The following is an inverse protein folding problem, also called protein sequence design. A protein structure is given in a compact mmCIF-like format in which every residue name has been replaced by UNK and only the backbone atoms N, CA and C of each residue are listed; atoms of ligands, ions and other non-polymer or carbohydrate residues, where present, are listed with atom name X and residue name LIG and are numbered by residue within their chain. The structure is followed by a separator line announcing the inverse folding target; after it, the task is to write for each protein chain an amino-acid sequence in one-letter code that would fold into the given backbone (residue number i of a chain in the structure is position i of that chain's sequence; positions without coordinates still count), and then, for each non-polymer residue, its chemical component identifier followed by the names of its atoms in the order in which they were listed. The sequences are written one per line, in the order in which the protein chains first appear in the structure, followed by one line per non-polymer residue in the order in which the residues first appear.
data_IF_164515464087
#
_entry.id   IF_164515464087
#
_cell.length_a   1.000
_cell.length_b   1.000
_cell.length_c   1.000
_cell.angle_alpha   90.00
_cell.angle_beta   90.00
_cell.angle_gamma   90.00
#
_symmetry.space_group_name_H-M   'P 1'
#
loop_
_entity.id
_entity.type
_entity.pdbx_description
1 polymer ?
#
# COMPACT_ATOMS: atom_id res chain seq x y z
N UNK A 1 -4.39 6.06 28.49
CA UNK A 1 -5.62 6.53 27.70
C UNK A 1 -5.26 7.88 27.21
N UNK A 2 -5.92 8.50 26.06
CA UNK A 2 -5.32 10.06 25.88
C UNK A 2 -6.26 10.80 26.79
N UNK A 3 -6.45 11.89 27.47
CA UNK A 3 -6.62 12.79 28.31
C UNK A 3 -7.03 13.91 27.50
N UNK A 4 -6.25 14.35 26.43
CA UNK A 4 -6.12 15.67 25.62
C UNK A 4 -6.61 15.80 24.47
N UNK A 5 -6.93 16.68 24.68
CA UNK A 5 -7.88 17.28 23.08
C UNK A 5 -6.90 17.74 21.78
N UNK A 6 -6.82 17.08 20.83
CA UNK A 6 -5.57 17.07 19.80
C UNK A 6 -6.32 18.22 18.57
N UNK A 7 -5.24 18.83 18.30
CA UNK A 7 -5.99 19.78 16.86
C UNK A 7 -4.89 19.64 15.66
N UNK A 8 -5.21 19.58 14.51
CA UNK A 8 -4.15 19.81 13.55
C UNK A 8 -4.62 20.13 12.29
N UNK A 9 -4.22 20.81 11.09
CA UNK A 9 -4.88 20.67 10.10
C UNK A 9 -4.83 19.68 9.33
N UNK A 10 -5.64 19.38 8.57
CA UNK A 10 -6.27 18.07 8.28
C UNK A 10 -6.33 18.32 6.38
N UNK A 11 -6.35 18.81 5.73
CA UNK A 11 -5.63 19.80 4.78
C UNK A 11 -4.55 20.05 3.98
N UNK A 12 -3.91 20.19 3.03
CA UNK A 12 -2.77 20.37 2.33
C UNK A 12 -2.85 21.77 3.28
N UNK A 13 -1.02 22.12 3.22
CA UNK A 13 -1.12 23.84 3.66
C UNK A 13 -0.43 24.08 2.80
N UNK A 14 -1.40 24.44 1.42
CA UNK A 14 -1.33 25.38 0.42
C UNK A 14 -2.51 26.53 0.53
N UNK A 15 -2.55 27.49 -0.57
CA UNK A 15 -3.30 28.97 -0.74
C UNK A 15 -3.93 27.54 -1.63
N UNK A 16 -5.60 27.92 -1.16
CA UNK A 16 -6.71 26.69 -1.41
C UNK A 16 -8.05 27.60 -1.13
N UNK A 17 -9.54 27.04 -1.82
CA UNK A 17 -10.23 27.60 -1.58
C UNK A 17 -10.83 27.53 0.49
N UNK A 18 -10.65 26.16 0.72
CA UNK A 18 -11.31 25.77 1.88
C UNK A 18 -10.11 25.29 2.61
N UNK A 19 -9.45 25.04 3.53
CA UNK A 19 -8.82 24.74 5.02
C UNK A 19 -9.80 23.98 6.20
N UNK A 20 -9.33 22.48 6.34
CA UNK A 20 -9.73 22.33 7.11
C UNK A 20 -8.86 22.14 8.74
N UNK A 21 -9.30 22.25 9.84
CA UNK A 21 -8.64 22.32 11.46
C UNK A 21 -9.50 21.44 11.78
N UNK A 22 -9.06 20.36 12.30
CA UNK A 22 -9.78 18.85 13.22
C UNK A 22 -9.08 18.80 14.67
N UNK A 23 -10.25 18.61 15.26
CA UNK A 23 -10.03 18.65 16.61
C UNK A 23 -10.45 17.31 16.83
N UNK A 24 -9.99 16.08 18.22
CA UNK A 24 -10.79 15.31 18.47
C UNK A 24 -10.09 15.20 20.15
N UNK A 25 -11.15 14.67 20.69
CA UNK A 25 -10.68 14.74 22.41
C UNK A 25 -12.35 15.04 22.87
N UNK A 26 -12.55 14.73 24.59
CA UNK A 26 -13.54 15.01 25.01
C UNK A 26 -13.99 16.69 25.09
N UNK A 27 -12.93 17.50 25.04
CA UNK A 27 -13.33 18.89 25.31
C UNK A 27 -13.15 19.41 23.60
N UNK A 28 -13.32 18.80 22.78
CA UNK A 28 -13.23 19.41 21.12
C UNK A 28 -14.44 20.34 20.80
N UNK A 29 -15.18 20.28 21.42
CA UNK A 29 -16.49 20.88 21.37
C UNK A 29 -16.39 22.14 22.37
N UNK A 30 -16.03 22.15 23.88
CA UNK A 30 -16.04 23.04 24.48
C UNK A 30 -14.68 23.80 23.99
N UNK A 31 -13.31 23.67 23.42
CA UNK A 31 -12.63 24.31 23.20
C UNK A 31 -12.96 25.22 22.03
N UNK A 32 -13.63 24.92 20.32
CA UNK A 32 -14.33 25.02 19.66
C UNK A 32 -14.95 26.34 20.33
N UNK A 33 -16.00 25.98 21.11
CA UNK A 33 -17.12 27.38 21.76
C UNK A 33 -16.00 28.72 22.11
N UNK A 34 -15.54 28.10 22.64
CA UNK A 34 -14.46 29.79 23.10
C UNK A 34 -14.23 30.52 22.44
N UNK A 35 -13.69 30.56 20.93
CA UNK A 35 -13.36 30.69 19.73
C UNK A 35 -14.48 30.91 18.59
N UNK A 36 -15.79 30.83 18.88
CA UNK A 36 -17.21 31.14 17.84
C UNK A 36 -18.00 31.61 18.37
N UNK A 37 -18.58 32.25 17.54
CA UNK A 37 -19.97 33.47 17.57
C UNK A 37 -21.02 32.67 18.05
N UNK A 38 -21.39 31.12 18.02
CA UNK A 38 -22.51 30.81 18.04
C UNK A 38 -22.46 29.68 18.92
N UNK A 39 -23.82 29.58 20.09
CA UNK A 39 -23.55 28.20 20.85
C UNK A 39 -23.82 26.58 20.04
N UNK A 40 -22.94 26.26 20.58
CA UNK A 40 -22.64 24.66 19.64
C UNK A 40 -22.77 23.53 20.63
N UNK A 41 -22.72 23.91 22.13
CA UNK A 41 -22.68 23.24 22.95
C UNK A 41 -23.61 21.89 23.15
N UNK A 42 -24.86 21.94 23.03
CA UNK A 42 -25.75 21.34 22.52
C UNK A 42 -26.09 20.64 20.98
N UNK A 43 -25.16 21.05 19.64
CA UNK A 43 -25.35 20.80 18.97
C UNK A 43 -25.47 19.21 18.81
N UNK A 44 -26.56 18.98 18.27
CA UNK A 44 -26.36 17.55 17.58
C UNK A 44 -25.15 16.90 16.82
N UNK A 45 -24.91 15.50 16.97
CA UNK A 45 -24.04 14.89 15.58
C UNK A 45 -24.16 15.29 14.56
N UNK A 46 -22.92 15.18 13.97
CA UNK A 46 -23.32 15.63 12.04
C UNK A 46 -24.60 16.19 11.96
N UNK A 47 -23.73 17.77 12.49
CA UNK A 47 -24.32 18.66 12.03
C UNK A 47 -23.49 20.35 11.52
N UNK A 48 -23.51 20.43 11.26
CA UNK A 48 -22.73 21.96 10.36
C UNK A 48 -23.64 23.17 10.72
N UNK A 49 -23.05 24.01 11.30
CA UNK A 49 -23.47 25.13 12.12
C UNK A 49 -22.33 26.77 11.25
N UNK A 50 -22.88 27.53 10.67
CA UNK A 50 -22.75 28.61 10.14
C UNK A 50 -21.88 29.76 10.99
N UNK A 51 -20.72 30.09 11.03
CA UNK A 51 -20.50 31.44 11.97
C UNK A 51 -19.23 31.93 11.77
N UNK A 52 -18.98 32.81 13.04
CA UNK A 52 -17.33 33.51 12.79
C UNK A 52 -16.59 33.08 14.02
N UNK A 53 -15.14 32.82 13.34
CA UNK A 53 -13.85 32.54 14.83
C UNK A 53 -13.90 33.28 14.71
N UNK A 54 -14.02 34.06 16.19
CA UNK A 54 -13.75 35.37 16.70
C UNK A 54 -12.43 35.43 17.76
N UNK A 55 -11.77 36.39 17.59
CA UNK A 55 -10.60 36.46 18.57
C UNK A 55 -10.74 37.23 20.09
N UNK A 56 -9.84 36.98 20.76
CA UNK A 56 -10.66 37.44 22.55
C UNK A 56 -11.58 38.64 22.63
N UNK A 57 -10.91 40.04 21.85
CA UNK A 57 -11.39 41.06 21.32
C UNK A 57 -13.03 40.70 21.20
N UNK A 58 -13.44 39.76 20.33
CA UNK A 58 -14.50 39.48 20.06
C UNK A 58 -14.49 40.39 18.15
N UNK A 59 -13.35 40.34 17.76
CA UNK A 59 -13.42 40.85 16.42
C UNK A 59 -13.41 39.57 15.49
N UNK A 60 -14.62 39.43 14.38
CA UNK A 60 -14.24 38.56 13.57
C UNK A 60 -12.91 38.33 13.07
N UNK A 61 -12.90 36.83 12.91
CA UNK A 61 -11.09 36.52 12.38
C UNK A 61 -11.66 35.90 10.98
N UNK A 62 -12.49 35.01 10.94
CA UNK A 62 -12.83 34.40 9.31
C UNK A 62 -14.43 33.96 9.84
N UNK A 63 -14.75 33.58 8.87
CA UNK A 63 -16.77 33.59 8.53
C UNK A 63 -15.74 32.00 8.03
N UNK A 64 -16.57 30.79 8.61
CA UNK A 64 -16.62 29.31 8.89
C UNK A 64 -17.72 28.22 9.17
N UNK A 65 -17.47 27.48 8.05
CA UNK A 65 -18.69 26.01 8.89
C UNK A 65 -17.82 25.39 10.09
N UNK A 66 -18.98 24.97 10.87
CA UNK A 66 -18.45 24.02 12.49
C UNK A 66 -19.31 22.81 11.92
N UNK A 67 -18.39 21.89 11.46
CA UNK A 67 -19.21 20.26 11.46
C UNK A 67 -18.77 19.71 12.96
N UNK A 68 -19.79 18.87 13.39
CA UNK A 68 -19.48 18.43 15.05
C UNK A 68 -20.23 17.35 14.92
N UNK A 69 -19.16 16.35 15.44
CA UNK A 69 -19.71 15.06 15.64
C UNK A 69 -19.47 14.34 16.79
N UNK A 70 -20.30 13.65 17.33
CA UNK A 70 -20.18 12.91 19.19
C UNK A 70 -20.39 11.71 18.94
N UNK A 71 -19.25 11.60 19.79
CA UNK A 71 -18.69 9.88 20.30
C UNK A 71 -19.98 9.20 20.80
N UNK A 72 -19.99 7.99 20.17
CA UNK A 72 -18.71 6.98 19.67
C UNK A 72 -18.75 6.53 18.70
N UNK A 73 -19.62 7.40 17.68
CA UNK A 73 -19.49 7.44 15.93
C UNK A 73 -18.89 8.40 14.92
N UNK A 74 -17.64 8.36 15.43
CA UNK A 74 -16.51 9.26 14.85
C UNK A 74 -15.61 8.45 14.17
N UNK A 75 -14.58 8.98 13.66
CA UNK A 75 -12.51 8.21 12.97
C UNK A 75 -12.30 7.78 14.42
N UNK A 76 -12.52 8.33 15.58
CA UNK A 76 -11.41 8.60 16.37
C UNK A 76 -12.22 7.61 18.24
N UNK A 77 -13.72 7.67 18.05
CA UNK A 77 -14.56 7.69 18.95
C UNK A 77 -14.15 8.63 19.97
N UNK A 78 -14.14 9.39 19.83
CA UNK A 78 -13.63 10.46 20.57
C UNK A 78 -14.90 11.79 19.67
N UNK A 79 -15.09 13.13 20.18
CA UNK A 79 -15.45 13.87 20.12
C UNK A 79 -14.89 14.46 19.07
N UNK A 80 -15.21 14.82 17.73
CA UNK A 80 -14.52 15.80 16.66
C UNK A 80 -14.99 16.94 16.37
N UNK A 81 -14.58 17.67 16.20
CA UNK A 81 -15.08 18.84 15.42
C UNK A 81 -14.06 19.80 14.18
N UNK A 82 -14.79 19.80 13.22
CA UNK A 82 -13.68 20.12 11.76
C UNK A 82 -14.44 21.68 11.52
N UNK A 83 -13.27 22.45 11.70
CA UNK A 83 -13.58 23.99 11.40
C UNK A 83 -12.87 23.98 10.35
N UNK A 84 -14.25 24.63 8.94
CA UNK A 84 -13.89 24.62 7.82
C UNK A 84 -13.86 26.09 7.53
N UNK A 85 -12.59 27.03 7.02
CA UNK A 85 -12.39 28.16 7.31
C UNK A 85 -11.65 28.27 5.72
N UNK A 86 -11.16 29.11 5.43
CA UNK A 86 -10.85 29.80 4.27
C UNK A 86 -9.65 29.54 3.81
N UNK A 87 -9.10 28.67 2.78
CA UNK A 87 -7.46 28.06 2.49
C UNK A 87 -6.45 28.69 2.60
N UNK A 88 -6.43 29.61 2.69
CA UNK A 88 -5.55 30.74 3.43
C UNK A 88 -4.63 30.57 4.38
N UNK A 89 -3.08 29.83 3.58
CA UNK A 89 -1.91 29.79 4.49
C UNK A 89 -2.16 30.01 6.01
N UNK A 90 -2.08 31.70 5.94
CA UNK A 90 -1.80 32.96 7.26
C UNK A 90 -2.78 32.63 8.22
N UNK A 91 -4.51 32.48 7.54
CA UNK A 91 -5.83 32.12 8.50
C UNK A 91 -5.99 31.12 8.98
N UNK A 92 -5.48 30.08 8.04
CA UNK A 92 -5.13 28.63 8.60
C UNK A 92 -4.67 28.17 9.91
N UNK A 93 -3.58 29.16 9.90
CA UNK A 93 -2.23 29.11 10.80
C UNK A 93 -2.78 29.43 12.23
N UNK A 94 -3.41 30.82 12.06
CA UNK A 94 -4.09 31.39 12.93
C UNK A 94 -5.03 31.24 13.65
N UNK A 95 -6.03 30.18 12.70
CA UNK A 95 -7.32 29.77 13.62
C UNK A 95 -6.46 28.64 14.23
N UNK A 96 -5.60 27.59 13.45
CA UNK A 96 -5.30 26.79 14.85
C UNK A 96 -4.10 27.02 16.03
N UNK A 97 -3.19 28.76 15.59
CA UNK A 97 -3.16 28.95 17.23
C UNK A 97 -4.26 29.28 17.99
N UNK A 98 -5.01 29.55 17.81
CA UNK A 98 -6.24 30.23 18.02
C UNK A 98 -6.83 28.64 18.76
N UNK A 99 -7.09 27.78 18.47
CA UNK A 99 -7.71 26.37 18.84
C UNK A 99 -6.18 25.95 20.00
N UNK A 100 -5.24 26.15 20.02
CA UNK A 100 -4.51 25.68 20.51
C UNK A 100 -4.52 26.40 22.07
N UNK A 101 -4.58 27.87 21.72
CA UNK A 101 -4.74 28.51 22.54
C UNK A 101 -5.66 28.63 23.99
N UNK A 102 -6.64 28.05 23.39
CA UNK A 102 -8.43 27.55 23.84
C UNK A 102 -8.32 26.21 24.57
N UNK A 103 -7.20 25.60 24.66
CA UNK A 103 -6.80 23.98 25.45
C UNK A 103 -6.38 23.28 24.38
N UNK A 104 -6.56 23.43 23.37
CA UNK A 104 -5.80 21.89 22.34
C UNK A 104 -4.45 21.55 22.57
N UNK A 105 -3.91 20.57 22.54
CA UNK A 105 -2.66 20.55 22.31
C UNK A 105 -2.49 20.01 20.54
N UNK A 106 -1.64 20.19 20.13
CA UNK A 106 -0.71 19.70 18.73
C UNK A 106 -1.02 18.55 18.08
N UNK A 107 -1.96 17.96 17.50
CA UNK A 107 -1.58 16.62 17.23
C UNK A 107 -0.30 15.94 16.22
N UNK A 108 0.30 14.95 16.87
CA UNK A 108 1.19 14.14 16.36
C UNK A 108 1.36 13.79 14.95
N UNK A 109 2.23 13.23 14.09
CA UNK A 109 1.45 12.58 12.76
C UNK A 109 1.13 11.06 13.12
N UNK A 110 -0.12 11.08 12.36
CA UNK A 110 -1.10 9.82 12.51
C UNK A 110 -1.61 9.57 13.94
N UNK A 111 -1.66 10.92 14.85
CA UNK A 111 -2.06 10.64 15.90
C UNK A 111 -3.80 10.21 15.99
N UNK A 112 -4.67 10.67 15.08
CA UNK A 112 -6.09 10.52 15.17
C UNK A 112 -6.41 9.28 14.38
N UNK A 113 -5.69 9.02 13.98
CA UNK A 113 -5.50 6.97 13.46
C UNK A 113 -5.23 6.39 14.50
N UNK A 114 -4.09 6.93 14.91
CA UNK A 114 -3.33 6.14 16.15
C UNK A 114 -4.55 5.80 17.44
N UNK A 115 -5.33 6.95 17.64
CA UNK A 115 -6.44 7.25 18.05
C UNK A 115 -7.65 5.90 18.14
N UNK A 116 -7.68 6.07 16.97
CA UNK A 116 -8.82 5.04 16.32
C UNK A 116 -8.62 3.67 16.58
N UNK A 117 -7.17 3.43 16.18
CA UNK A 117 -6.43 1.89 16.31
C UNK A 117 -6.82 1.76 18.23
N UNK A 118 -6.42 2.58 19.08
CA UNK A 118 -6.45 2.29 20.60
C UNK A 118 -7.99 2.51 20.80
N UNK A 119 -8.92 2.99 20.56
CA UNK A 119 -10.17 2.88 20.61
C UNK A 119 -11.01 1.51 19.77
N UNK A 120 -9.92 0.41 19.33
CA UNK A 120 -10.73 -0.34 18.57
C UNK A 120 -11.61 -0.44 17.91
N UNK A 121 -11.59 1.41 16.61
CA UNK A 121 -11.95 1.48 15.64
C UNK A 121 -11.91 0.37 13.97
N UNK A 122 -10.54 0.55 14.69
CA UNK A 122 -9.92 -0.41 13.28
C UNK A 122 -8.83 -0.98 13.98
N UNK A 123 -8.32 -1.88 13.21
CA UNK A 123 -7.02 -2.94 13.52
C UNK A 123 -5.97 -1.87 12.75
N UNK A 124 -4.76 -2.99 13.38
CA UNK A 124 -3.55 -2.29 12.62
C UNK A 124 -3.10 -2.01 10.85
N UNK A 125 -3.91 -3.07 10.79
CA UNK A 125 -3.58 -3.55 8.99
C UNK A 125 -4.89 -2.53 8.43
N UNK A 126 -5.91 -1.89 9.10
CA UNK A 126 -6.91 -0.59 8.68
C UNK A 126 -5.97 0.68 8.80
N UNK A 127 -5.27 0.48 9.68
CA UNK A 127 -4.73 1.88 9.94
C UNK A 127 -4.00 1.60 8.47
N UNK A 128 -2.88 1.09 8.45
CA UNK A 128 -2.13 1.00 7.32
C UNK A 128 -2.35 1.17 5.55
N UNK A 129 -4.11 0.42 5.72
CA UNK A 129 -4.60 0.86 4.29
C UNK A 129 -5.25 2.27 4.51
N UNK A 130 -5.66 3.01 5.46
CA UNK A 130 -5.61 4.71 5.19
C UNK A 130 -4.60 4.91 4.90
N UNK A 131 -3.59 5.15 5.37
CA UNK A 131 -2.28 5.59 4.76
C UNK A 131 -2.19 5.16 3.13
N UNK A 132 -2.61 3.86 2.66
CA UNK A 132 -2.15 3.33 1.44
C UNK A 132 -3.26 4.16 0.49
N UNK A 133 -4.29 4.39 1.40
CA UNK A 133 -5.46 4.91 0.27
C UNK A 133 -5.28 6.49 0.04
N UNK A 134 -4.20 7.28 1.05
CA UNK A 134 -3.51 8.86 0.73
C UNK A 134 -2.77 8.79 -0.28
N UNK A 135 -1.77 7.27 -0.56
CA UNK A 135 -0.57 7.25 -1.05
C UNK A 135 -1.21 6.60 -2.82
N UNK A 136 -2.35 6.10 -2.65
CA UNK A 136 -2.82 5.68 -4.05
C UNK A 136 -2.28 6.65 -5.11
N UNK A 137 -1.79 5.64 -5.81
CA UNK A 137 -1.29 6.88 -7.17
C UNK A 137 -1.61 6.40 -8.55
N UNK A 138 -2.84 4.77 -8.20
CA UNK A 138 -3.54 4.09 -9.34
C UNK A 138 -4.70 3.34 -9.07
N UNK A 139 -5.54 3.53 -9.98
CA UNK A 139 -6.88 2.99 -9.31
C UNK A 139 -7.03 1.67 -8.87
N UNK A 140 -5.89 0.48 -9.19
CA UNK A 140 -5.52 -0.51 -8.66
C UNK A 140 -4.98 -0.79 -6.93
N UNK A 141 -4.25 0.36 -6.59
CA UNK A 141 -3.53 1.01 -5.14
C UNK A 141 -4.91 1.26 -4.41
N UNK A 142 -5.78 2.20 -5.11
CA UNK A 142 -6.80 2.82 -4.51
C UNK A 142 -8.07 1.76 -3.78
N UNK A 143 -8.36 0.64 -4.82
CA UNK A 143 -8.73 -0.60 -4.84
C UNK A 143 -8.41 -1.42 -3.58
N UNK A 144 -7.06 -1.83 -3.81
CA UNK A 144 -6.47 -2.42 -2.86
C UNK A 144 -7.01 -2.20 -1.13
N UNK A 145 -6.57 -0.79 -1.43
CA UNK A 145 -6.42 0.16 -0.07
C UNK A 145 -8.01 -0.03 0.85
N UNK A 146 -8.81 0.69 -0.23
CA UNK A 146 -10.23 0.57 -0.13
C UNK A 146 -10.65 -0.73 0.57
N UNK A 147 -10.14 -2.05 0.33
CA UNK A 147 -10.45 -3.11 0.74
C UNK A 147 -9.50 -3.54 1.94
N UNK A 148 -8.53 -3.10 2.47
CA UNK A 148 -7.60 -2.94 3.49
C UNK A 148 -8.54 -2.25 4.74
N UNK A 149 -8.68 -0.93 4.60
CA UNK A 149 -9.61 -0.25 5.00
C UNK A 149 -11.45 -1.03 5.92
N UNK A 150 -11.79 -1.93 4.71
CA UNK A 150 -12.84 -2.76 5.03
C UNK A 150 -12.43 -4.34 5.77
N UNK A 151 -11.32 -4.38 6.33
CA UNK A 151 -10.99 -5.25 7.07
C UNK A 151 -10.50 -6.56 6.26
N UNK A 152 -10.22 -6.74 5.16
CA UNK A 152 -9.89 -7.91 3.98
C UNK A 152 -8.89 -8.45 4.27
N UNK A 153 -7.63 -7.85 4.99
CA UNK A 153 -6.03 -8.67 5.57
C UNK A 153 -6.63 -9.10 7.41
N UNK A 154 -7.80 -8.99 8.20
CA UNK A 154 -8.35 -9.53 9.46
C UNK A 154 -9.12 -10.80 8.69
N UNK A 155 -10.00 -10.59 7.64
CA UNK A 155 -10.59 -11.46 7.11
C UNK A 155 -9.49 -12.87 6.64
N UNK A 156 -8.73 -12.46 6.01
CA UNK A 156 -8.20 -13.24 5.01
C UNK A 156 -6.90 -14.20 6.38
N UNK A 157 -6.25 -13.36 7.54
CA UNK A 157 -5.63 -13.87 8.44
C UNK A 157 -6.46 -14.89 9.58
N UNK A 158 -8.09 -14.58 10.01
CA UNK A 158 -8.65 -15.17 11.28
C UNK A 158 -8.02 -16.53 11.22
N UNK A 159 -8.68 -17.27 9.62
CA UNK A 159 -8.73 -18.86 9.96
C UNK A 159 -7.30 -19.51 10.34
N UNK A 160 -6.49 -18.52 9.23
CA UNK A 160 -5.21 -19.22 10.06
C UNK A 160 -4.86 -19.08 11.27
N UNK A 161 -5.20 -17.60 12.26
CA UNK A 161 -5.08 -17.56 13.60
C UNK A 161 -6.01 -18.85 14.42
N UNK A 162 -7.07 -18.49 13.87
CA UNK A 162 -8.11 -19.64 14.43
C UNK A 162 -7.84 -21.41 14.54
N UNK A 163 -7.00 -21.98 13.59
CA UNK A 163 -6.65 -23.20 13.09
C UNK A 163 -5.25 -22.82 14.45
N UNK A 164 -4.43 -22.02 14.20
CA UNK A 164 -3.30 -22.43 15.22
C UNK A 164 -3.79 -22.40 16.86
N UNK A 165 -4.83 -21.45 17.19
CA UNK A 165 -5.14 -21.71 18.32
C UNK A 165 -5.79 -22.50 18.92
N UNK A 166 -6.23 -23.75 17.86
CA UNK A 166 -7.22 -25.16 17.98
C UNK A 166 -5.93 -25.64 18.23
N UNK A 167 -4.52 -25.92 17.86
CA UNK A 167 -3.58 -26.70 17.93
C UNK A 167 -2.93 -26.85 19.10
N UNK A 168 -2.97 -25.19 19.65
CA UNK A 168 -2.37 -25.03 21.26
C UNK A 168 -3.15 -25.08 22.10
N UNK A 169 -4.86 -25.16 22.09
CA UNK A 169 -5.54 -25.26 22.83
C UNK A 169 -5.87 -26.91 23.23
N UNK A 170 -5.34 -27.43 22.00
CA UNK A 170 -5.60 -29.12 22.30
C UNK A 170 -3.84 -29.69 22.92
N UNK A 171 -2.81 -29.04 22.56
CA UNK A 171 -1.56 -29.06 23.45
C UNK A 171 -1.94 -29.36 24.49
N UNK A 172 -2.12 -27.89 25.56
CA UNK A 172 -2.22 -27.57 26.50
C UNK A 172 -3.12 -28.36 27.05
N UNK A 173 -4.02 -28.84 26.78
CA UNK A 173 -5.16 -29.77 27.40
C UNK A 173 -4.68 -31.24 27.58
N UNK A 174 -3.68 -31.32 26.72
CA UNK A 174 -3.06 -32.95 26.93
C UNK A 174 -1.50 -32.93 28.34
N UNK A 175 -0.99 -31.03 28.22
CA UNK A 175 -0.12 -31.26 29.28
C UNK A 175 -0.61 -30.89 30.62
N UNK A 176 -2.15 -30.20 30.50
CA UNK A 176 -2.51 -30.30 32.00
C UNK A 176 -3.28 -31.83 32.43
N UNK A 177 -3.55 -32.00 31.76
CA UNK A 177 -4.93 -33.05 32.08
C UNK A 177 -4.23 -34.38 31.56
N UNK A 178 -3.11 -35.37 31.36
CA UNK A 178 -2.05 -36.32 31.26
C UNK A 178 -3.16 -37.20 31.50
N UNK A 179 -3.65 -37.59 32.78
CA UNK A 179 -4.13 -38.59 33.50
C UNK A 179 -5.96 -39.15 33.13
N UNK A 180 -6.31 -37.97 32.37
CA UNK A 180 -7.69 -38.36 31.66
C UNK A 180 -7.89 -39.55 30.66
N UNK A 181 -8.71 -40.23 30.79
CA UNK A 181 -8.69 -41.37 29.99
C UNK A 181 -9.44 -41.51 28.72
N UNK A 182 -10.72 -40.08 28.79
CA UNK A 182 -11.18 -39.36 27.85
C UNK A 182 -10.42 -38.71 26.90
N UNK A 183 -9.72 -38.34 27.36
CA UNK A 183 -8.90 -36.99 26.49
C UNK A 183 -8.09 -37.90 25.54
N UNK A 184 -7.92 -38.23 24.45
CA UNK A 184 -7.18 -38.74 22.93
C UNK A 184 -5.88 -37.91 23.06
N UNK A 185 -4.73 -38.50 23.69
CA UNK A 185 -3.55 -38.53 24.06
C UNK A 185 -2.93 -38.21 22.64
N UNK A 186 -2.68 -36.65 22.81
CA UNK A 186 -2.29 -36.28 21.32
C UNK A 186 -0.87 -36.63 20.57
N UNK A 187 -0.98 -36.92 19.59
CA UNK A 187 0.43 -37.78 19.32
C UNK A 187 0.92 -36.62 18.19
N UNK A 188 2.23 -36.68 18.07
CA UNK A 188 2.57 -35.73 16.94
C UNK A 188 1.82 -35.94 15.20
N UNK A 189 1.18 -37.52 15.10
CA UNK A 189 0.64 -37.56 13.43
C UNK A 189 -0.66 -37.31 13.59
N UNK A 190 -0.77 -36.60 14.67
CA UNK A 190 -2.47 -35.75 14.88
C UNK A 190 -1.93 -34.64 14.55
N UNK A 191 -0.87 -33.95 14.86
CA UNK A 191 -0.20 -32.70 14.71
C UNK A 191 0.09 -31.89 13.77
N UNK A 192 0.89 -33.33 12.77
CA UNK A 192 1.21 -33.13 11.31
C UNK A 192 0.40 -32.70 10.12
N UNK A 193 -0.89 -33.46 10.25
CA UNK A 193 -1.57 -33.28 8.90
C UNK A 193 -2.16 -31.58 9.50
N UNK A 194 -2.30 -31.22 10.51
CA UNK A 194 -3.03 -29.55 10.74
C UNK A 194 -1.80 -28.76 10.02
N UNK A 195 -0.74 -29.20 11.14
CA UNK A 195 0.48 -28.07 10.10
C UNK A 195 0.89 -28.08 8.82
N UNK A 196 0.76 -29.17 8.04
CA UNK A 196 0.64 -29.35 6.45
C UNK A 196 -0.40 -28.28 5.81
N UNK A 197 -1.67 -28.94 6.52
CA UNK A 197 -2.93 -27.93 5.90
C UNK A 197 -2.64 -26.45 6.13
N UNK A 198 -2.38 -26.41 7.14
CA UNK A 198 -1.73 -24.41 7.54
C UNK A 198 -0.48 -23.82 6.95
N UNK A 199 -0.17 -24.92 6.29
CA UNK A 199 1.59 -24.67 5.87
C UNK A 199 0.85 -24.23 4.19
N UNK A 200 0.40 -24.88 3.77
CA UNK A 200 -0.37 -24.68 2.69
C UNK A 200 -1.15 -23.80 1.71
N UNK A 201 -2.39 -23.28 3.53
CA UNK A 201 -2.57 -22.35 3.00
C UNK A 201 -1.98 -20.88 2.96
N UNK A 202 -0.91 -20.58 3.97
CA UNK A 202 0.22 -19.52 4.30
C UNK A 202 1.13 -19.69 2.88
N UNK A 203 1.03 -20.76 2.14
CA UNK A 203 2.24 -20.45 0.32
C UNK A 203 1.24 -20.01 -0.47
N UNK A 204 -0.24 -20.42 -0.24
CA UNK A 204 -1.40 -19.74 -1.24
C UNK A 204 -1.37 -18.10 -0.80
N UNK A 205 -1.46 -17.68 0.19
CA UNK A 205 -1.07 -16.43 0.23
C UNK A 205 0.27 -15.70 0.22
N UNK A 206 1.57 -16.63 0.47
CA UNK A 206 2.36 -15.56 0.25
C UNK A 206 2.98 -15.43 -1.56
N UNK A 207 2.24 -16.76 -2.39
CA UNK A 207 2.69 -16.87 -3.33
C UNK A 207 2.06 -15.75 -4.22
N UNK A 208 0.99 -14.74 -3.57
CA UNK A 208 0.27 -13.69 -4.29
C UNK A 208 1.14 -12.42 -4.03
N UNK A 209 1.92 -12.07 -2.95
CA UNK A 209 2.08 -11.25 -2.46
C UNK A 209 3.25 -10.34 -3.60
N UNK A 210 4.15 -11.19 -4.61
CA UNK A 210 4.59 -10.44 -5.57
C UNK A 210 4.02 -9.45 -6.08
N UNK A 211 2.27 -10.16 -6.74
CA UNK A 211 1.43 -9.48 -7.88
C UNK A 211 0.71 -8.60 -6.91
N UNK A 212 0.25 -8.36 -5.67
CA UNK A 212 0.21 -7.55 -4.73
C UNK A 212 1.21 -6.25 -4.57
N UNK A 213 2.13 -6.42 -4.91
CA UNK A 213 3.29 -5.23 -4.51
C UNK A 213 3.47 -4.32 -6.01
N UNK A 214 3.73 -5.61 -6.97
CA UNK A 214 3.46 -5.09 -8.02
C UNK A 214 2.13 -4.11 -8.76
N UNK A 215 1.46 -4.69 -8.52
CA UNK A 215 -0.16 -3.85 -8.63
C UNK A 215 -0.18 -2.46 -7.88
N UNK A 216 0.23 -2.43 -6.65
CA UNK A 216 0.29 -0.79 -5.59
C UNK A 216 1.87 -0.57 -5.92
N UNK A 217 2.94 -0.62 -6.57
CA UNK A 217 3.96 0.87 -6.34
C UNK A 217 4.00 0.62 -7.91
N UNK A 218 3.37 -0.71 -8.48
CA UNK A 218 4.07 -0.22 -10.24
C UNK A 218 4.58 -1.05 -10.66
N UNK A 219 5.13 -1.46 -11.84
CA UNK A 219 5.87 -2.62 -12.29
C UNK A 219 7.55 -1.96 -12.88
N UNK A 220 8.73 -1.80 -12.19
CA UNK A 220 9.82 -1.47 -13.02
C UNK A 220 10.03 -2.48 -13.73
N UNK A 221 9.96 -1.67 -15.32
CA UNK A 221 9.96 -1.63 -16.55
C UNK A 221 10.99 -0.83 -17.54
N UNK A 222 11.55 -1.91 -18.30
CA UNK A 222 12.94 -1.36 -18.85
C UNK A 222 12.61 -1.55 -20.39
N UNK A 223 12.85 -0.82 -21.37
CA UNK A 223 12.09 -1.23 -22.58
C UNK A 223 13.71 -1.20 -23.13
N UNK A 224 14.42 -2.49 -24.16
CA UNK A 224 15.65 -2.89 -24.39
C UNK A 224 15.15 -3.30 -25.74
N UNK A 225 16.21 -3.18 -26.88
CA UNK A 225 16.19 -2.99 -28.51
C UNK A 225 17.37 -2.43 -28.83
N UNK A 226 17.99 -2.70 -29.95
CA UNK A 226 19.10 -2.18 -30.63
C UNK A 226 18.55 -0.52 -31.31
N UNK A 227 19.54 -0.26 -31.48
CA UNK A 227 19.65 0.97 -31.87
C UNK A 227 18.28 1.62 -33.35
N UNK A 228 17.86 2.58 -33.59
CA UNK A 228 16.56 2.40 -34.61
C UNK A 228 15.29 1.33 -34.89
N UNK A 229 15.80 0.85 -33.81
CA UNK A 229 13.91 0.26 -33.90
C UNK A 229 12.40 0.62 -33.47
N UNK A 230 12.82 2.09 -32.76
CA UNK A 230 12.03 3.02 -32.58
C UNK A 230 11.45 2.79 -31.15
N UNK A 231 12.64 2.51 -29.86
CA UNK A 231 12.18 2.30 -28.44
C UNK A 231 11.88 4.26 -28.22
N UNK A 232 12.26 4.94 -28.58
CA UNK A 232 11.88 6.56 -28.35
C UNK A 232 10.73 7.03 -28.69
N UNK A 233 10.35 6.08 -30.12
CA UNK A 233 8.83 6.30 -30.67
C UNK A 233 7.86 5.84 -29.86
N UNK A 234 8.67 4.56 -29.31
CA UNK A 234 7.63 3.61 -28.26
C UNK A 234 6.97 4.66 -27.16
N UNK A 235 7.94 5.04 -26.41
CA UNK A 235 8.12 5.99 -25.25
C UNK A 235 7.60 6.82 -25.51
N UNK A 236 7.20 7.35 -26.36
CA UNK A 236 6.76 9.02 -26.80
C UNK A 236 5.22 8.46 -27.24
N UNK A 237 5.05 7.35 -27.42
CA UNK A 237 3.57 6.90 -28.07
C UNK A 237 2.80 6.44 -26.86
N UNK A 238 3.62 5.37 -26.01
CA UNK A 238 3.10 5.28 -24.85
C UNK A 238 2.80 6.64 -23.70
N UNK A 239 3.38 7.59 -23.99
CA UNK A 239 3.27 8.96 -23.08
C UNK A 239 2.75 9.54 -23.55
N UNK A 240 1.88 9.89 -24.99
CA UNK A 240 1.16 10.45 -25.58
C UNK A 240 -0.45 9.89 -25.49
N UNK A 241 -0.53 8.64 -24.63
CA UNK A 241 -1.88 7.90 -24.26
C UNK A 241 -2.15 8.91 -23.41
N UNK A 242 -3.74 9.24 -23.97
CA UNK A 242 -4.74 10.17 -22.65
C UNK A 242 -4.70 10.07 -20.80
N UNK A 243 -3.81 8.95 -21.33
CA UNK A 243 -4.15 8.30 -19.80
C UNK A 243 -2.43 8.52 -18.77
N UNK A 244 -1.71 8.58 -19.55
CA UNK A 244 -0.40 9.00 -18.68
C UNK A 244 -0.32 10.42 -17.94
N UNK A 245 -0.19 10.11 -16.53
CA UNK A 245 0.18 11.05 -15.94
C UNK A 245 1.38 11.34 -15.82
N UNK A 246 2.45 12.05 -15.87
CA UNK A 246 4.01 12.15 -16.05
C UNK A 246 4.08 13.08 -14.74
N UNK A 247 3.99 12.29 -13.29
CA UNK A 247 4.77 13.47 -12.08
C UNK A 247 6.00 13.42 -12.03
N UNK A 248 6.69 14.28 -11.92
CA UNK A 248 8.14 14.66 -11.38
C UNK A 248 8.01 14.41 -10.61
N UNK A 249 8.11 13.43 -9.30
CA UNK A 249 8.31 13.40 -8.08
C UNK A 249 9.73 13.68 -7.99
N UNK A 250 10.06 15.17 -7.74
CA UNK A 250 11.01 15.69 -6.80
C UNK A 250 11.21 15.30 -5.54
N UNK A 251 11.57 14.49 -5.24
CA UNK A 251 11.83 14.39 -3.78
C UNK A 251 12.83 12.79 -3.57
N UNK A 252 12.72 11.80 -4.10
CA UNK A 252 13.45 10.21 -3.98
C UNK A 252 14.84 10.41 -4.40
N UNK A 253 15.57 10.54 -3.67
CA UNK A 253 17.47 10.29 -3.76
C UNK A 253 17.74 9.13 -3.76
N UNK A 254 17.18 8.28 -4.10
CA UNK A 254 17.62 6.86 -4.64
C UNK A 254 16.72 5.82 -4.66
N UNK A 255 15.85 5.90 -5.74
CA UNK A 255 14.92 4.95 -6.60
C UNK A 255 15.28 5.85 -7.89
N UNK A 256 15.63 5.00 -9.17
CA UNK A 256 15.58 4.96 -10.37
C UNK A 256 15.20 4.86 -11.54
N UNK A 257 13.60 5.51 -10.91
CA UNK A 257 12.35 5.85 -11.86
C UNK A 257 12.53 6.89 -12.17
N UNK A 258 13.06 7.39 -13.67
CA UNK A 258 12.60 8.67 -14.42
C UNK A 258 11.58 8.62 -15.08
N UNK A 259 10.41 7.88 -15.24
CA UNK A 259 9.07 7.81 -15.38
C UNK A 259 7.87 7.26 -15.19
N UNK A 260 6.60 7.47 -15.04
CA UNK A 260 6.06 6.24 -14.76
C UNK A 260 4.77 6.66 -15.61
N UNK A 261 4.05 5.59 -16.10
CA UNK A 261 2.99 5.60 -17.25
C UNK A 261 1.93 4.66 -16.84
N UNK A 262 0.75 5.09 -16.54
CA UNK A 262 -0.37 4.40 -16.41
C UNK A 262 -1.00 3.82 -17.77
N UNK A 263 -1.30 2.47 -18.27
CA UNK A 263 -2.13 2.07 -18.85
C UNK A 263 -2.99 1.29 -18.45
N UNK A 264 -4.41 1.42 -18.24
CA UNK A 264 -5.37 1.06 -17.69
C UNK A 264 -5.24 0.90 -16.04
N UNK A 265 -5.17 -0.28 -15.53
CA UNK A 265 -5.17 -1.03 -14.14
C UNK A 265 -3.58 -0.75 -13.86
N UNK A 266 -2.80 -0.77 -14.95
CA UNK A 266 -1.78 -0.96 -14.69
C UNK A 266 -0.61 0.17 -14.51
N UNK A 267 -0.01 0.37 -13.73
CA UNK A 267 1.51 1.38 -13.45
C UNK A 267 2.65 0.54 -14.06
N UNK A 268 3.44 1.01 -14.80
CA UNK A 268 4.66 1.03 -15.34
C UNK A 268 5.49 1.87 -15.04
N UNK A 269 6.90 2.00 -13.89
CA UNK A 269 7.49 2.47 -13.70
C UNK A 269 8.86 2.66 -14.80
N UNK A 270 8.95 3.37 -15.69
CA UNK A 270 9.96 3.22 -16.10
C UNK A 270 11.41 3.32 -15.65
N UNK A 271 12.31 2.40 -15.60
CA UNK A 271 14.22 2.63 -15.73
C UNK A 271 14.46 3.00 -17.01
N UNK A 272 15.80 4.23 -16.73
CA UNK A 272 16.57 4.57 -17.47
C UNK A 272 15.92 5.29 -18.96
N UNK A 273 15.17 6.18 -18.52
CA UNK A 273 14.83 6.82 -19.99
C UNK A 273 15.67 7.94 -20.14
N UNK A 274 16.39 7.90 -19.86
CA UNK A 274 17.52 9.01 -20.60
C UNK A 274 18.44 8.55 -21.59
N UNK A 275 18.71 7.58 -21.74
CA UNK A 275 19.33 6.71 -23.00
C UNK A 275 18.25 6.39 -23.97
N UNK A 276 17.22 6.71 -23.42
CA UNK A 276 16.48 6.43 -24.67
C UNK A 276 15.75 8.63 -24.94
N UNK A 277 15.86 9.25 -24.09
CA UNK A 277 15.57 10.66 -24.55
C UNK A 277 16.37 11.20 -25.58
N UNK A 278 17.94 10.51 -25.52
CA UNK A 278 19.11 11.54 -26.17
C UNK A 278 19.58 10.44 -27.04
N UNK A 279 18.86 10.87 -28.46
CA UNK A 279 18.99 9.86 -29.28
C UNK A 279 19.97 10.98 -30.27
N UNK A 280 21.43 11.04 -30.17
CA UNK A 280 22.60 11.68 -31.09
C UNK A 280 23.35 10.38 -30.34
N UNK A 281 23.60 10.04 -31.53
CA UNK A 281 24.75 8.83 -32.69
C UNK A 281 26.26 8.22 -31.95
N UNK A 282 26.26 9.21 -30.40
CA UNK A 282 27.49 8.54 -29.80
C UNK A 282 27.53 7.45 -28.41
N UNK A 283 26.21 7.97 -27.94
CA UNK A 283 26.58 7.23 -26.73
C UNK A 283 26.04 5.66 -26.95
N UNK A 284 25.34 5.18 -28.05
CA UNK A 284 24.60 4.14 -28.32
C UNK A 284 25.39 2.26 -27.96
N UNK A 285 26.90 3.20 -28.01
CA UNK A 285 27.72 1.42 -28.26
C UNK A 285 28.06 0.80 -26.76
N UNK A 286 27.77 1.36 -25.75
CA UNK A 286 28.13 0.98 -24.66
C UNK A 286 27.14 0.56 -23.38
N UNK A 287 26.36 -0.26 -24.61
CA UNK A 287 25.02 -0.45 -24.73
C UNK A 287 24.76 -1.99 -23.52
N UNK A 288 25.58 -2.93 -24.16
CA UNK A 288 25.27 -4.55 -23.59
C UNK A 288 25.82 -4.74 -22.27
N UNK A 289 26.95 -4.21 -21.89
CA UNK A 289 27.35 -4.21 -20.37
C UNK A 289 26.59 -3.48 -19.24
N UNK A 290 26.47 -2.50 -19.45
CA UNK A 290 25.72 -1.31 -18.80
C UNK A 290 23.86 -1.91 -18.73
N UNK A 291 23.44 -2.44 -19.71
CA UNK A 291 22.17 -2.93 -20.22
C UNK A 291 21.73 -4.18 -19.03
N UNK A 292 23.13 -4.93 -18.66
CA UNK A 292 23.07 -5.95 -17.99
C UNK A 292 23.02 -5.95 -16.01
N UNK A 293 23.40 -4.51 -16.01
CA UNK A 293 23.19 -4.03 -14.61
C UNK A 293 21.74 -3.91 -14.40
N UNK A 294 21.05 -3.13 -15.20
CA UNK A 294 19.78 -2.42 -15.44
C UNK A 294 18.85 -3.36 -15.61
N UNK A 295 19.19 -4.67 -16.49
CA UNK A 295 18.22 -5.36 -16.62
C UNK A 295 17.98 -6.12 -15.29
N UNK A 296 18.62 -6.19 -14.02
CA UNK A 296 18.57 -7.08 -12.78
C UNK A 296 17.38 -6.42 -12.23
N UNK A 297 17.28 -5.37 -11.85
CA UNK A 297 16.56 -4.55 -11.17
C UNK A 297 15.27 -4.70 -12.06
N UNK A 298 14.80 -4.37 -13.27
CA UNK A 298 13.24 -4.56 -13.88
C UNK A 298 12.73 -5.61 -13.64
N UNK A 299 11.64 -5.90 -13.20
CA UNK A 299 10.56 -6.87 -13.06
C UNK A 299 10.29 -7.29 -14.57
N UNK A 300 9.95 -5.99 -15.42
CA UNK A 300 9.46 -6.35 -16.92
C UNK A 300 10.15 -6.04 -17.87
N UNK A 301 10.40 -6.51 -18.74
CA UNK A 301 10.94 -6.24 -20.34
C UNK A 301 10.44 -6.00 -21.43
N UNK A 302 10.36 -4.61 -21.81
CA UNK A 302 9.64 -4.80 -22.98
C UNK A 302 10.94 -4.72 -24.58
N UNK A 303 10.87 -5.78 -24.63
CA UNK A 303 11.98 -5.98 -25.72
C UNK A 303 11.68 -5.63 -27.48
N UNK A 304 11.75 -4.56 -27.62
CA UNK A 304 11.53 -3.92 -29.07
C UNK A 304 12.60 -4.59 -29.96
N UNK A 305 11.93 -5.12 -31.69
CA UNK A 305 12.44 -5.42 -32.63
C UNK A 305 11.99 -4.37 -33.67
N UNK A 306 12.91 -4.49 -34.80
CA UNK A 306 12.23 -3.90 -36.12
C UNK A 306 11.72 -5.39 -36.90
N UNK A 307 10.13 -4.86 -36.92
CA UNK A 307 9.77 -5.93 -37.72
C UNK A 307 9.89 -5.85 -39.23
N UNK A 308 10.52 -4.78 -39.75
CA UNK A 308 10.60 -4.79 -41.50
C UNK A 308 11.74 -6.25 -41.38
N UNK A 309 12.35 -6.26 -40.51
CA UNK A 309 13.90 -6.86 -40.71
C UNK A 309 13.83 -8.61 -39.86
N UNK A 310 14.56 -9.62 -40.58
CA UNK A 310 14.75 -10.58 -40.06
C UNK A 310 15.51 -10.49 -38.47
N UNK A 311 15.74 -11.22 -37.48
CA UNK A 311 16.29 -10.98 -36.28
C UNK A 311 17.74 -11.88 -36.32
N UNK A 312 18.53 -10.49 -36.61
CA UNK A 312 19.98 -11.00 -36.61
C UNK A 312 20.76 -11.94 -35.28
N UNK A 313 21.92 -12.12 -34.93
CA UNK A 313 22.71 -12.47 -33.55
C UNK A 313 22.46 -11.99 -32.22
N UNK A 314 22.81 -10.37 -32.50
CA UNK A 314 22.62 -9.16 -31.85
C UNK A 314 21.18 -9.46 -31.26
N UNK A 315 20.14 -9.30 -31.88
CA UNK A 315 18.61 -9.69 -31.67
C UNK A 315 18.62 -11.27 -30.60
N UNK A 316 18.87 -12.16 -31.05
CA UNK A 316 19.10 -13.33 -30.51
C UNK A 316 20.04 -13.33 -29.21
N UNK A 317 20.71 -12.22 -29.19
CA UNK A 317 21.73 -12.23 -27.93
C UNK A 317 20.53 -11.82 -26.50
N UNK A 318 19.65 -10.54 -26.93
CA UNK A 318 19.07 -9.65 -26.12
C UNK A 318 17.26 -11.21 -26.18
N UNK A 319 17.02 -11.82 -26.57
CA UNK A 319 16.33 -12.68 -26.29
C UNK A 319 16.80 -13.77 -25.32
N UNK A 320 17.74 -14.81 -25.47
CA UNK A 320 18.76 -15.16 -24.70
C UNK A 320 19.01 -14.37 -23.31
N UNK A 321 19.75 -13.48 -23.08
CA UNK A 321 19.53 -12.66 -22.10
C UNK A 321 18.41 -11.81 -21.25
N UNK A 322 17.18 -12.14 -21.81
CA UNK A 322 16.00 -12.00 -20.99
C UNK A 322 15.09 -12.89 -20.55
N UNK A 323 15.34 -14.07 -21.23
CA UNK A 323 14.64 -15.36 -21.13
C UNK A 323 13.94 -15.75 -19.77
N UNK A 324 14.79 -15.33 -18.70
CA UNK A 324 14.59 -15.60 -17.43
C UNK A 324 13.52 -14.92 -16.78
N UNK A 325 13.49 -13.83 -17.23
CA UNK A 325 12.90 -12.11 -17.18
C UNK A 325 11.35 -12.33 -17.27
N UNK A 326 10.23 -11.78 -16.83
CA UNK A 326 9.13 -11.51 -17.22
C UNK A 326 9.39 -10.48 -18.23
N UNK A 327 8.78 -10.87 -19.89
CA UNK A 327 9.10 -9.96 -21.25
C UNK A 327 7.82 -9.98 -22.13
N UNK A 328 7.76 -9.08 -22.88
CA UNK A 328 6.95 -8.74 -23.78
C UNK A 328 7.74 -8.39 -24.95
N UNK A 329 7.67 -9.59 -26.28
CA UNK A 329 8.38 -9.18 -27.23
C UNK A 329 6.91 -8.30 -28.40
N UNK A 330 8.17 -7.30 -28.60
CA UNK A 330 7.50 -6.46 -29.27
C UNK A 330 7.78 -6.26 -30.56
N UNK A 331 7.29 -6.79 -32.23
CA UNK A 331 7.72 -5.99 -33.14
C UNK A 331 6.94 -4.58 -33.70
N UNK A 332 8.17 -3.92 -33.72
CA UNK A 332 7.83 -2.57 -34.35
C UNK A 332 7.71 -2.14 -35.83
N UNK A 333 7.19 -1.14 -35.84
CA UNK A 333 7.02 -0.85 -37.96
C UNK A 333 6.17 -2.15 -38.55
N UNK A 334 5.24 -1.91 -38.29
CA UNK A 334 4.33 -2.65 -38.71
C UNK A 334 3.66 -1.81 -40.33
N UNK A 335 3.65 -0.22 -40.00
CA UNK A 335 4.03 0.01 -40.82
C UNK A 335 4.07 -0.02 -42.54
N UNK A 336 5.63 -1.20 -41.86
CA UNK A 336 6.49 -1.21 -43.24
C UNK A 336 6.81 -2.97 -43.43
N UNK A 337 5.54 -3.10 -42.77
CA UNK A 337 5.89 -5.37 -42.77
C UNK A 337 4.77 -5.65 -42.44
N UNK A 338 4.45 -7.03 -42.75
CA UNK A 338 3.19 -7.91 -42.24
C UNK A 338 4.04 -8.53 -40.79
N UNK A 339 2.86 -9.11 -40.46
CA UNK A 339 2.57 -9.77 -38.68
C UNK A 339 2.83 -11.29 -39.57
N UNK A 340 4.34 -11.40 -39.14
CA UNK A 340 4.67 -13.14 -39.90
C UNK A 340 5.29 -13.63 -37.99
N UNK A 341 5.20 -13.12 -37.28
CA UNK A 341 6.05 -13.85 -36.20
C UNK A 341 5.79 -13.82 -35.06
N UNK A 342 5.90 -14.62 -34.19
CA UNK A 342 5.03 -14.62 -32.48
C UNK A 342 5.57 -13.53 -31.40
N UNK A 343 4.47 -12.57 -31.58
CA UNK A 343 4.77 -11.37 -30.52
C UNK A 343 3.58 -9.93 -30.87
N UNK A 344 3.93 -9.40 -30.26
CA UNK A 344 3.47 -8.06 -30.44
C UNK A 344 3.10 -7.01 -31.55
N UNK A 345 2.88 -7.20 -32.12
CA UNK A 345 2.89 -6.08 -33.97
C UNK A 345 2.39 -4.70 -33.47
N UNK A 346 3.26 -3.47 -33.56
CA UNK A 346 2.93 -2.81 -33.37
C UNK A 346 3.55 -1.03 -34.51
N UNK A 347 2.71 -0.47 -34.76
CA UNK A 347 3.67 0.85 -35.27
C UNK A 347 3.86 2.31 -34.68
N UNK A 348 4.49 2.25 -33.87
CA UNK A 348 4.85 2.86 -32.77
C UNK A 348 4.40 4.57 -33.27
N UNK A 349 5.59 4.51 -34.71
CA UNK A 349 4.93 5.90 -35.76
C UNK A 349 3.69 6.51 -35.86
N UNK A 350 3.13 5.57 -35.96
CA UNK A 350 1.34 5.66 -36.22
C UNK A 350 0.81 5.73 -35.30
N UNK A 351 1.09 5.71 -33.88
CA UNK A 351 0.67 5.52 -32.45
C UNK A 351 -0.33 4.33 -32.27
N UNK A 352 0.16 2.83 -33.17
CA UNK A 352 -0.66 1.96 -33.38
C UNK A 352 0.19 0.73 -32.83
N UNK A 353 -0.75 1.28 -31.09
CA UNK A 353 0.09 0.78 -29.80
C UNK A 353 -1.00 -0.36 -29.01
N UNK A 354 -2.22 -0.38 -29.72
CA UNK A 354 -3.78 -0.89 -28.87
C UNK A 354 -3.15 -2.59 -28.26
N UNK A 355 -2.40 -3.11 -29.39
CA UNK A 355 -2.14 -4.53 -29.20
C UNK A 355 -0.82 -4.84 -27.59
N UNK A 356 0.10 -3.56 -27.94
CA UNK A 356 0.68 -3.76 -26.44
C UNK A 356 0.02 -3.38 -25.09
N UNK A 357 -0.97 -2.40 -25.49
CA UNK A 357 -1.65 -2.59 -24.23
C UNK A 357 -2.69 -3.24 -23.77
N UNK A 358 -3.26 -3.78 -24.98
CA UNK A 358 -4.25 -5.01 -24.29
C UNK A 358 -3.01 -6.31 -23.42
N UNK A 359 -2.22 -6.16 -24.24
CA UNK A 359 -1.42 -7.54 -23.82
C UNK A 359 -0.17 -7.04 -22.20
N UNK A 360 -0.34 -5.68 -22.04
CA UNK A 360 -0.39 -5.15 -20.77
C UNK A 360 -1.01 -5.32 -19.38
N UNK A 361 -2.44 -4.87 -20.18
CA UNK A 361 -3.41 -4.88 -19.10
C UNK A 361 -3.85 -6.24 -18.79
N UNK A 362 -3.72 -7.36 -19.79
CA UNK A 362 -4.21 -8.88 -19.61
C UNK A 362 -2.90 -9.36 -18.81
N UNK A 363 -1.70 -9.14 -18.66
CA UNK A 363 -0.40 -9.85 -17.45
C UNK A 363 -1.22 -10.04 -16.51
N UNK A 364 -2.14 -9.11 -15.97
CA UNK A 364 -2.44 -9.28 -14.63
C UNK A 364 -3.98 -9.53 -14.49
N UNK A 365 -4.65 -8.99 -15.32
CA UNK A 365 -6.79 -9.46 -15.16
C UNK A 365 -7.08 -10.84 -14.35
N UNK A 366 -5.93 -11.56 -14.84
CA UNK A 366 -6.83 -12.82 -13.99
C UNK A 366 -6.43 -12.76 -12.65
N UNK A 367 -5.82 -11.90 -12.01
CA UNK A 367 -5.16 -12.00 -10.40
C UNK A 367 -6.07 -10.46 -10.00
N UNK A 368 -6.53 -9.47 -10.78
CA UNK A 368 -7.37 -8.57 -10.02
C UNK A 368 -9.19 -9.08 -9.85
N UNK A 369 -9.08 -9.87 -11.41
CA UNK A 369 -10.51 -10.96 -10.96
C UNK A 369 -11.25 -11.65 -10.06
N UNK A 370 -9.52 -12.44 -9.18
CA UNK A 370 -10.09 -12.89 -8.30
C UNK A 370 -10.41 -12.03 -6.69
N UNK A 371 -11.64 -12.31 -6.07
CA UNK A 371 -11.79 -12.20 -4.99
C UNK A 371 -11.06 -11.57 -3.62
N UNK A 372 -10.23 -12.83 -3.49
CA UNK A 372 -9.39 -12.84 -2.23
C UNK A 372 -8.49 -11.51 -2.33
N UNK A 373 -7.85 -10.82 -1.10
CA UNK A 373 -7.35 -9.86 -0.97
C UNK A 373 -5.66 -10.13 -1.28
N UNK A 374 -5.46 -9.41 -1.72
CA UNK A 374 -3.92 -9.07 -2.20
C UNK A 374 -3.16 -8.39 -0.94
N UNK A 375 -1.96 -9.19 -0.21
CA UNK A 375 -1.07 -8.57 0.37
C UNK A 375 -0.25 -8.08 0.15
N UNK A 376 0.02 -6.27 0.40
CA UNK A 376 1.34 -5.66 -0.36
C UNK A 376 2.35 -4.54 0.65
N UNK A 377 1.81 -4.66 2.05
CA UNK A 377 2.79 -4.21 2.99
C UNK A 377 3.74 -5.07 3.51
N UNK A 378 4.59 -4.46 3.31
CA UNK A 378 5.98 -5.01 3.73
C UNK A 378 6.34 -5.55 5.18
N UNK A 379 5.88 -4.50 6.08
CA UNK A 379 5.37 -5.36 7.16
C UNK A 379 4.59 -6.35 7.81
N UNK A 380 3.88 -6.73 7.20
CA UNK A 380 2.91 -7.88 7.48
C UNK A 380 3.44 -8.93 6.55
N UNK A 381 4.42 -8.65 5.07
CA UNK A 381 4.35 -9.90 4.64
C UNK A 381 5.76 -10.34 5.41
N UNK A 382 6.95 -9.77 5.85
CA UNK A 382 7.72 -9.98 7.06
C UNK A 382 7.00 -10.96 7.77
N UNK A 383 6.31 -10.35 8.70
CA UNK A 383 5.62 -11.28 9.48
C UNK A 383 4.59 -12.59 9.37
N UNK A 384 4.21 -12.62 7.97
CA UNK A 384 3.76 -13.71 7.42
C UNK A 384 4.76 -14.76 7.49
N UNK A 385 5.65 -14.30 6.99
CA UNK A 385 7.21 -15.05 6.47
C UNK A 385 8.19 -15.60 7.69
N UNK A 386 7.70 -14.79 8.82
CA UNK A 386 8.51 -15.67 9.82
C UNK A 386 7.31 -16.34 10.63
N UNK A 387 5.40 -16.44 10.56
CA UNK A 387 5.14 -17.40 10.96
C UNK A 387 4.98 -18.50 10.17
N UNK A 388 5.37 -18.37 9.00
CA UNK A 388 5.90 -19.66 7.90
C UNK A 388 7.06 -20.35 8.60
N UNK A 389 7.95 -19.57 8.96
CA UNK A 389 9.51 -20.01 9.35
C UNK A 389 9.22 -20.77 10.74
N UNK A 390 8.53 -20.07 11.68
CA UNK A 390 8.07 -20.72 12.85
C UNK A 390 7.28 -22.16 12.75
N UNK A 391 6.48 -22.40 12.10
CA UNK A 391 5.72 -23.27 11.80
C UNK A 391 6.61 -24.47 10.68
N UNK A 392 7.42 -23.83 10.18
CA UNK A 392 8.43 -25.05 9.83
C UNK A 392 9.44 -25.70 10.53
N UNK A 393 10.21 -24.75 11.78
CA UNK A 393 10.39 -25.13 12.64
C UNK A 393 9.59 -26.42 13.78
N UNK A 394 8.24 -26.13 13.58
CA UNK A 394 7.36 -27.05 14.92
C UNK A 394 7.42 -28.11 14.16
N UNK A 395 7.17 -27.99 12.63
CA UNK A 395 7.11 -29.08 11.54
C UNK A 395 8.25 -29.82 11.68
N UNK A 396 9.43 -29.64 11.77
CA UNK A 396 10.39 -30.00 11.43
C UNK A 396 10.71 -31.52 13.10
N UNK A 397 10.39 -30.15 14.25
CA UNK A 397 10.02 -30.72 15.68
C UNK A 397 9.49 -32.02 15.55
N UNK A 398 8.41 -32.02 14.81
CA UNK A 398 7.42 -33.12 15.09
C UNK A 398 8.26 -34.38 14.84
N UNK A 399 8.71 -33.99 13.05
CA UNK A 399 9.22 -34.94 12.28
C UNK A 399 10.42 -35.71 13.03
N UNK A 400 10.86 -34.94 14.24
CA UNK A 400 11.76 -35.67 15.21
C UNK A 400 11.31 -36.23 16.34
N UNK A 401 10.01 -36.10 16.59
CA UNK A 401 9.47 -37.06 17.49
C UNK A 401 9.68 -36.14 18.96
N UNK A 402 9.85 -34.72 18.89
CA UNK A 402 9.82 -33.44 20.07
C UNK A 402 8.49 -34.15 20.26
N UNK A 403 8.62 -33.54 22.12
CA UNK A 403 7.27 -33.68 22.72
C UNK A 403 6.45 -32.41 22.70
N UNK A 404 5.49 -32.79 22.94
CA UNK A 404 4.31 -31.46 22.28
C UNK A 404 4.43 -30.30 22.93
N UNK A 405 4.61 -29.83 24.29
CA UNK A 405 5.31 -28.77 24.90
C UNK A 405 6.16 -27.81 24.43
N UNK A 406 7.25 -27.87 23.68
CA UNK A 406 8.16 -27.91 23.18
C UNK A 406 8.16 -27.52 21.71
N UNK A 407 7.24 -27.92 21.22
CA UNK A 407 6.75 -27.87 19.37
C UNK A 407 5.19 -26.48 19.95
N UNK A 408 5.02 -26.56 20.82
CA UNK A 408 3.99 -25.76 21.44
C UNK A 408 4.63 -24.09 20.95
N UNK A 409 5.79 -23.68 21.40
CA UNK A 409 6.75 -22.27 21.07
C UNK A 409 6.61 -21.64 20.35
N UNK A 410 6.87 -22.84 19.33
CA UNK A 410 6.83 -22.20 17.73
C UNK A 410 6.07 -22.30 17.62
N UNK A 411 4.60 -22.88 17.53
CA UNK A 411 3.54 -22.57 17.31
C UNK A 411 2.75 -21.66 17.73
N UNK A 412 3.24 -21.03 18.84
CA UNK A 412 3.00 -19.96 19.57
C UNK A 412 3.32 -18.72 18.94
N UNK A 413 4.77 -18.67 18.79
CA UNK A 413 5.49 -17.45 18.03
C UNK A 413 4.95 -17.35 16.57
N UNK A 414 4.32 -18.39 15.86
CA UNK A 414 3.52 -18.15 14.60
C UNK A 414 2.21 -16.98 14.81
N UNK A 415 1.26 -17.65 15.82
CA UNK A 415 0.20 -17.49 16.35
C UNK A 415 0.31 -16.10 16.69
N UNK A 416 1.37 -15.28 17.56
CA UNK A 416 1.49 -14.06 17.81
C UNK A 416 2.14 -13.31 16.91
N UNK A 417 3.14 -13.48 15.42
CA UNK A 417 3.41 -12.97 14.28
C UNK A 417 2.10 -12.60 13.60
N UNK A 418 1.41 -13.40 13.93
CA UNK A 418 0.20 -13.34 12.88
C UNK A 418 -1.07 -12.10 13.61
N UNK A 419 -1.07 -12.35 15.06
CA UNK A 419 -1.64 -11.07 15.57
C UNK A 419 -1.32 -9.92 15.81
N UNK A 420 0.01 -9.66 15.66
CA UNK A 420 1.20 -8.67 15.14
C UNK A 420 0.78 -8.02 14.46
N UNK A 421 0.12 -8.74 12.94
CA UNK A 421 0.12 -8.03 11.77
C UNK A 421 -1.22 -7.32 11.56
N UNK A 422 -2.25 -7.69 12.95
CA UNK A 422 -3.36 -7.20 13.28
C UNK A 422 -3.15 -5.80 14.62
N UNK A 423 -2.06 -6.27 14.97
CA UNK A 423 -2.10 -4.84 16.38
C UNK A 423 -2.06 -5.83 17.72
N UNK A 424 -2.58 -7.03 17.59
CA UNK A 424 -3.20 -7.35 19.09
C UNK A 424 -2.34 -8.10 20.02
N UNK A 425 -1.23 -7.89 19.55
CA UNK A 425 0.17 -8.25 20.17
C UNK A 425 1.02 -7.34 19.69
N UNK A 426 1.28 -6.07 21.03
CA UNK A 426 2.27 -4.65 20.11
C UNK A 426 2.85 -4.90 21.30
N UNK A 427 4.12 -3.97 20.66
CA UNK A 427 4.79 -3.30 21.50
C UNK A 427 4.95 -1.75 21.15
N UNK A 428 4.78 -1.03 22.55
CA UNK A 428 4.26 0.74 21.97
C UNK A 428 5.53 1.01 21.45
N UNK A 429 6.84 1.02 21.68
CA UNK A 429 7.27 1.62 20.52
C UNK A 429 7.20 1.49 18.76
N UNK A 430 7.43 0.47 18.30
CA UNK A 430 6.70 -0.38 16.97
C UNK A 430 5.44 1.08 17.00
N UNK A 431 4.69 0.51 17.46
CA UNK A 431 3.24 1.96 17.03
C UNK A 431 3.21 3.17 17.08
N UNK A 432 4.26 3.18 18.07
CA UNK A 432 4.95 5.06 17.91
C UNK A 432 5.59 5.01 16.64
N UNK A 433 6.48 4.38 16.29
CA UNK A 433 7.57 4.55 15.06
C UNK A 433 6.91 4.35 14.02
N UNK A 434 5.34 3.54 13.86
CA UNK A 434 4.33 3.23 12.43
C UNK A 434 3.73 3.93 12.64
N UNK A 435 3.09 4.96 13.11
CA UNK A 435 1.89 6.17 13.37
C UNK A 435 3.10 7.67 12.75
N UNK A 436 4.19 7.23 13.05
CA UNK A 436 4.71 8.96 13.15
C UNK A 436 5.36 8.72 11.44
N UNK A 437 4.95 8.40 11.00
CA UNK A 437 5.64 8.00 9.20
C UNK A 437 3.85 8.35 8.58
N UNK A 438 2.99 8.27 9.33
CA UNK A 438 1.45 8.89 8.99
C UNK A 438 1.57 10.65 8.91
N UNK A 439 0.84 10.93 7.72
CA UNK A 439 0.28 12.34 7.29
C UNK A 439 -0.12 13.12 8.88
N UNK A 440 0.54 14.35 9.02
CA UNK A 440 -0.49 15.30 10.11
C UNK A 440 -1.65 15.44 9.67
N UNK A 441 -2.11 15.58 11.02
CA UNK A 441 -4.01 15.35 10.48
C UNK A 441 -5.05 15.02 10.50
N UNK A 442 -3.96 13.25 10.38
CA UNK A 442 -4.39 11.79 10.26
C UNK A 442 -4.37 10.83 11.05
#
# INVERSE_FOLDING_TARGET
MFENTIAAISTSLQDGAISIIRLSGDQAIEITQKIFDRNIMNAKSHTIHYGFIIDPDKNPVDEVLISIFRAPKTYTREDIVEINCHGGTFITRKILSMVLSAGADLAKPGEFTQRAFYHGRIDLSQAEAVQDMIEASNNTAATMAIHGIKGSVKKLLHPLIDDLMDIIAQIEVNIDYPEYEDVEQLTTNDLLPKTNDWLEKIDHILSRVQTGQMLKKGIDTIIVGKPNVGKSSLLNALLEEDKAIVTDIAGTTRDLVEGQIHIGSVQLNLIDTAGIRESNDKIEQIGIEKSQEKLKDAKLVLLVFDGSKELDEEDKQLLELTKDKMRLIIYNKLDKAEANKDGIWISASNKEIQPLIDALENLYQNDLLKEDPLLSNERQIGLLNLAKEDMLRAKEAMDMMVEPDLIEIDIQAAHDHLKEILGEVHREDLLDTLFSKFCLGK
#
